data_IF_382699306535
#
_entry.id   IF_382699306535
#
_cell.length_a   1.000
_cell.length_b   1.000
_cell.length_c   1.000
_cell.angle_alpha   90.00
_cell.angle_beta   90.00
_cell.angle_gamma   90.00
#
_symmetry.space_group_name_H-M   'P 1'
#
loop_
_entity.id
_entity.type
_entity.pdbx_description
1 polymer ?
#
# COMPACT_ATOMS: atom_id res chain seq x y z
N UNK A 1 19.72 34.74 -46.84
CA UNK A 1 20.48 33.98 -46.40
C UNK A 1 20.25 34.70 -45.02
N UNK A 2 19.58 34.64 -43.98
CA UNK A 2 19.84 34.71 -42.57
C UNK A 2 19.23 33.37 -41.81
N UNK A 3 20.11 32.49 -40.98
CA UNK A 3 19.60 31.68 -40.02
C UNK A 3 20.57 32.41 -38.59
N UNK A 4 20.50 31.81 -37.64
CA UNK A 4 18.98 30.31 -37.50
C UNK A 4 18.55 31.20 -36.32
N UNK A 5 16.94 30.70 -36.22
CA UNK A 5 16.02 30.82 -35.16
C UNK A 5 15.95 30.29 -33.56
N UNK A 6 17.31 29.44 -33.39
CA UNK A 6 17.87 29.11 -32.33
C UNK A 6 18.13 29.42 -30.58
N UNK A 7 17.73 30.97 -30.88
CA UNK A 7 17.76 31.55 -29.38
C UNK A 7 16.45 31.77 -28.83
N UNK A 8 15.74 31.83 -29.35
CA UNK A 8 13.93 31.93 -29.07
C UNK A 8 13.75 30.13 -28.13
N UNK A 9 13.96 29.22 -29.05
CA UNK A 9 13.64 27.89 -28.72
C UNK A 9 14.56 27.38 -27.49
N UNK A 10 16.19 27.63 -27.34
CA UNK A 10 16.50 27.33 -26.28
C UNK A 10 15.88 28.09 -24.69
N UNK A 11 15.89 29.15 -25.17
CA UNK A 11 15.39 29.98 -23.88
C UNK A 11 13.98 29.56 -23.49
N UNK A 12 12.56 28.84 -24.22
CA UNK A 12 11.57 28.34 -24.23
C UNK A 12 12.25 26.99 -23.22
N UNK A 13 12.91 26.49 -23.69
CA UNK A 13 13.37 24.42 -23.33
C UNK A 13 13.85 25.20 -21.82
N UNK A 14 14.76 25.98 -21.63
CA UNK A 14 15.50 27.05 -20.60
C UNK A 14 14.16 27.15 -19.44
N UNK A 15 13.30 27.62 -19.51
CA UNK A 15 12.48 28.32 -18.56
C UNK A 15 11.56 27.09 -18.58
N UNK A 16 10.89 26.35 -19.14
CA UNK A 16 9.87 24.81 -19.24
C UNK A 16 10.71 23.99 -18.14
N UNK A 17 11.92 23.76 -18.62
CA UNK A 17 12.52 22.89 -17.78
C UNK A 17 12.74 23.68 -16.25
N UNK A 18 13.02 24.81 -15.69
CA UNK A 18 12.91 25.64 -14.70
C UNK A 18 11.70 25.39 -13.67
N UNK A 19 10.64 25.65 -15.18
CA UNK A 19 9.06 25.46 -14.41
C UNK A 19 8.71 23.95 -14.04
N UNK A 20 9.29 23.04 -14.84
CA UNK A 20 8.90 21.71 -14.57
C UNK A 20 10.10 21.17 -13.17
N UNK A 21 10.87 21.44 -12.48
CA UNK A 21 11.78 21.47 -11.49
C UNK A 21 11.23 22.22 -10.59
N UNK A 22 10.90 23.02 -10.47
CA UNK A 22 9.78 23.94 -9.23
C UNK A 22 9.10 23.28 -8.96
N UNK A 23 8.14 22.56 -10.29
CA UNK A 23 6.81 21.87 -10.03
C UNK A 23 6.82 20.69 -9.23
N UNK A 24 8.15 19.85 -9.26
CA UNK A 24 8.78 18.74 -8.65
C UNK A 24 8.88 19.11 -7.63
N UNK A 25 9.70 19.98 -6.99
CA UNK A 25 10.50 20.11 -5.81
C UNK A 25 8.67 20.58 -5.09
N UNK A 26 7.72 21.49 -5.23
CA UNK A 26 6.87 21.53 -4.45
C UNK A 26 5.90 20.29 -4.31
N UNK A 27 5.59 19.32 -5.31
CA UNK A 27 5.14 18.08 -4.81
C UNK A 27 5.94 17.14 -4.23
N UNK A 28 6.89 17.20 -4.28
CA UNK A 28 7.79 16.31 -3.19
C UNK A 28 7.71 16.81 -1.87
N UNK A 29 7.81 18.18 -1.95
CA UNK A 29 7.67 18.90 -0.26
C UNK A 29 6.66 18.80 0.10
N UNK A 30 5.17 18.63 -0.58
CA UNK A 30 3.65 18.30 -0.28
C UNK A 30 3.92 16.75 -0.15
N UNK A 31 4.44 15.79 -0.98
CA UNK A 31 4.07 14.88 -0.14
C UNK A 31 5.23 14.22 0.85
N UNK A 32 6.07 14.74 1.47
CA UNK A 32 7.02 14.73 2.50
C UNK A 32 6.66 15.42 3.95
N UNK A 33 5.67 16.56 3.64
CA UNK A 33 4.96 17.65 4.34
C UNK A 33 4.05 17.29 5.43
N UNK A 34 2.75 16.61 3.77
CA UNK A 34 1.57 16.68 3.81
C UNK A 34 1.16 15.62 4.31
N UNK A 35 1.68 14.55 2.86
CA UNK A 35 0.69 13.39 2.67
C UNK A 35 1.43 12.06 3.41
N UNK A 36 2.36 11.84 4.45
CA UNK A 36 2.85 11.34 5.11
C UNK A 36 2.31 11.44 6.65
N UNK A 37 1.79 12.30 6.82
CA UNK A 37 1.16 13.08 7.74
C UNK A 37 -0.60 12.38 8.06
N UNK A 38 -0.52 13.43 7.28
CA UNK A 38 -2.36 13.91 6.97
C UNK A 38 -3.26 12.38 7.07
N UNK A 39 -2.50 11.50 5.95
CA UNK A 39 -3.77 10.07 5.50
C UNK A 39 -4.03 9.36 6.89
N UNK A 40 -3.81 9.44 7.99
CA UNK A 40 -4.48 8.49 9.37
C UNK A 40 -5.25 9.54 9.61
N UNK A 41 -5.43 11.04 9.51
CA UNK A 41 -6.47 11.79 10.40
C UNK A 41 -7.50 12.03 9.21
N UNK A 42 -7.53 11.31 7.76
CA UNK A 42 -7.82 11.55 7.25
C UNK A 42 -9.30 10.40 7.34
N UNK A 43 -7.85 9.25 7.47
CA UNK A 43 -9.26 7.51 7.91
C UNK A 43 -10.16 7.77 8.96
N UNK A 44 -9.34 8.79 9.86
CA UNK A 44 -10.55 9.04 11.49
C UNK A 44 -11.74 9.31 10.70
N UNK A 45 -11.40 10.91 9.83
CA UNK A 45 -12.66 11.56 9.98
C UNK A 45 -13.46 10.71 8.78
N UNK A 46 -12.73 9.82 8.14
CA UNK A 46 -13.59 9.52 6.74
C UNK A 46 -13.01 7.36 6.57
N UNK A 47 -13.75 7.34 6.95
CA UNK A 47 -13.50 5.73 7.65
C UNK A 47 -13.59 4.95 6.28
N UNK A 48 -13.00 3.67 5.73
CA UNK A 48 -12.80 3.05 4.87
C UNK A 48 -14.32 2.18 5.40
N UNK A 49 -15.37 1.40 3.86
CA UNK A 49 -16.10 1.07 4.28
C UNK A 49 -15.76 -0.74 4.36
N UNK A 50 -17.10 -1.43 5.19
CA UNK A 50 -16.81 -2.78 5.93
C UNK A 50 -17.02 -3.23 6.86
N UNK A 51 -16.90 -3.91 7.41
CA UNK A 51 -16.93 -4.34 9.03
C UNK A 51 -16.19 -4.64 9.55
N UNK A 52 -14.72 -4.03 9.31
CA UNK A 52 -13.61 -4.40 9.92
C UNK A 52 -12.97 -3.22 10.90
N UNK A 53 -12.63 -3.06 11.87
CA UNK A 53 -11.77 -2.27 12.76
C UNK A 53 -10.03 -1.96 12.13
N UNK A 54 -10.34 -0.76 11.76
CA UNK A 54 -8.61 -0.48 11.08
C UNK A 54 -7.66 0.44 12.18
N UNK A 55 -6.22 -0.36 12.18
CA UNK A 55 -5.56 0.37 13.12
C UNK A 55 -4.39 0.72 11.90
N UNK A 56 -4.38 2.22 12.24
CA UNK A 56 -3.09 3.35 11.65
C UNK A 56 -1.89 3.45 12.44
N UNK A 57 -1.12 3.03 12.04
CA UNK A 57 -0.28 2.90 12.64
C UNK A 57 0.88 4.78 12.08
N UNK A 58 0.74 5.91 12.63
CA UNK A 58 1.00 7.17 11.69
C UNK A 58 2.60 7.46 12.25
N UNK A 59 3.29 6.79 13.36
CA UNK A 59 4.26 6.88 14.30
C UNK A 59 5.55 6.50 13.99
N UNK A 60 6.17 6.13 13.40
CA UNK A 60 7.61 5.61 13.53
C UNK A 60 7.43 4.98 12.04
N UNK A 61 8.98 4.61 10.98
CA UNK A 61 9.00 3.93 10.19
C UNK A 61 8.45 2.77 10.01
N UNK A 62 7.68 2.05 9.10
CA UNK A 62 7.49 2.15 7.74
C UNK A 62 6.43 3.63 7.80
N UNK A 63 5.84 4.22 7.38
CA UNK A 63 5.19 5.26 7.04
C UNK A 63 4.10 4.08 5.94
N UNK A 64 3.08 4.44 6.38
CA UNK A 64 1.91 3.96 5.78
C UNK A 64 0.84 2.48 5.63
N UNK A 65 1.58 2.03 7.50
CA UNK A 65 1.04 0.93 7.32
C UNK A 65 -0.40 0.74 7.88
N UNK A 66 -1.53 0.11 7.47
CA UNK A 66 -3.15 -0.79 8.01
C UNK A 66 -2.73 -1.80 8.07
N UNK A 67 -3.86 -1.95 9.33
CA UNK A 67 -3.54 -3.34 9.83
C UNK A 67 -5.18 -3.55 10.69
N UNK A 68 -6.04 -4.34 9.94
CA UNK A 68 -7.18 -4.57 10.60
C UNK A 68 -7.02 -5.85 11.99
N UNK A 69 -7.77 -5.38 12.79
CA UNK A 69 -7.66 -5.98 14.33
C UNK A 69 -7.86 -7.73 14.26
N UNK A 70 -8.65 -7.92 13.56
CA UNK A 70 -9.01 -9.45 13.13
C UNK A 70 -7.66 -10.24 13.52
N UNK A 71 -6.19 -9.72 12.91
CA UNK A 71 -5.57 -10.40 12.44
C UNK A 71 -4.63 -10.47 13.62
N UNK A 72 -4.88 -9.69 14.69
CA UNK A 72 -4.30 -9.58 16.09
C UNK A 72 -3.45 -10.91 16.78
N UNK A 73 -4.09 -11.74 16.38
CA UNK A 73 -4.11 -13.35 16.40
C UNK A 73 -2.97 -13.81 15.79
N UNK A 74 -1.98 -13.37 14.87
CA UNK A 74 -0.96 -14.04 13.98
C UNK A 74 -0.28 -13.08 14.47
N UNK A 75 -0.58 -11.32 15.07
CA UNK A 75 0.53 -10.73 15.89
C UNK A 75 1.20 -11.13 17.32
N UNK A 76 0.03 -12.09 18.02
CA UNK A 76 0.23 -12.86 19.03
C UNK A 76 1.50 -14.15 19.28
N UNK A 77 1.28 -14.04 17.97
CA UNK A 77 2.24 -15.39 17.41
C UNK A 77 3.68 -14.91 16.21
N UNK A 78 4.35 -13.80 16.60
CA UNK A 78 5.17 -13.14 15.79
C UNK A 78 4.79 -12.84 14.40
N UNK A 79 3.98 -13.12 13.61
CA UNK A 79 3.46 -13.04 12.62
C UNK A 79 2.80 -11.67 12.26
N UNK A 80 3.48 -10.45 11.60
CA UNK A 80 3.20 -9.38 11.23
C UNK A 80 2.78 -9.02 9.76
N UNK A 81 0.64 -9.24 9.82
CA UNK A 81 -0.11 -8.91 9.23
C UNK A 81 -0.51 -7.70 8.55
N UNK A 82 -0.29 -7.09 7.57
CA UNK A 82 -0.62 -5.40 7.44
C UNK A 82 -0.84 -5.60 5.98
N UNK A 83 -1.92 -4.23 5.63
CA UNK A 83 -1.66 -3.59 4.09
C UNK A 83 -0.16 -2.57 4.24
N UNK A 84 0.19 -2.22 3.56
CA UNK A 84 1.01 -0.99 3.28
C UNK A 84 0.88 -0.08 1.94
N UNK A 85 0.73 0.96 2.16
CA UNK A 85 0.36 1.72 1.25
C UNK A 85 1.88 2.96 0.94
N UNK A 86 2.43 3.71 0.32
CA UNK A 86 3.60 3.88 -0.19
C UNK A 86 3.41 5.49 -0.54
N UNK A 87 3.22 6.46 0.43
CA UNK A 87 2.76 7.75 0.13
C UNK A 87 4.14 8.87 0.09
N UNK A 88 5.01 8.54 -1.16
CA UNK A 88 5.87 9.41 -1.55
C UNK A 88 5.83 9.75 -2.61
N UNK A 89 6.89 11.22 -3.04
CA UNK A 89 6.83 12.06 -3.89
C UNK A 89 6.35 11.96 -5.59
N UNK A 90 6.92 10.01 -5.60
CA UNK A 90 6.78 9.83 -7.21
C UNK A 90 5.48 9.08 -7.22
N UNK A 91 4.78 8.54 -6.17
CA UNK A 91 3.20 8.61 -5.98
C UNK A 91 2.34 9.41 -6.51
N UNK A 92 2.33 10.48 -5.32
CA UNK A 92 1.80 11.48 -5.87
C UNK A 92 2.19 12.46 -6.99
N UNK A 93 3.05 12.41 -7.70
CA UNK A 93 3.51 13.05 -8.91
C UNK A 93 3.11 12.51 -9.85
N UNK A 94 2.99 10.60 -10.03
CA UNK A 94 1.82 9.70 -11.03
C UNK A 94 0.63 9.79 -10.62
N UNK A 95 0.51 10.17 -9.82
CA UNK A 95 -1.31 10.02 -9.20
C UNK A 95 -1.57 8.48 -9.72
N UNK A 96 -0.63 7.49 -8.85
CA UNK A 96 -0.81 6.28 -8.69
C UNK A 96 -0.13 5.71 -7.00
N UNK A 97 -1.49 4.82 -6.42
CA UNK A 97 -1.16 4.70 -5.16
C UNK A 97 -1.14 3.16 -5.19
N UNK A 98 0.01 2.55 -4.94
CA UNK A 98 0.10 1.12 -5.07
C UNK A 98 0.01 0.71 -3.49
N UNK A 99 -0.87 -0.64 -3.38
CA UNK A 99 -1.19 -0.85 -2.03
C UNK A 99 -1.12 -2.23 -2.12
N UNK A 100 -0.66 -2.73 -1.06
CA UNK A 100 0.10 -4.16 -0.48
C UNK A 100 0.06 -4.74 0.28
N UNK A 101 -0.42 -6.34 0.41
CA UNK A 101 -0.75 -7.32 1.43
C UNK A 101 0.60 -7.70 2.18
N UNK A 102 1.13 -7.70 2.80
CA UNK A 102 2.31 -7.89 3.78
C UNK A 102 2.13 -8.87 4.89
N UNK A 103 3.20 -10.12 4.86
CA UNK A 103 3.93 -10.62 5.91
C UNK A 103 5.21 -10.35 6.41
N UNK A 104 5.26 -10.41 7.79
CA UNK A 104 6.18 -10.12 8.00
C UNK A 104 6.78 -10.74 9.23
N UNK A 105 8.00 -10.66 9.94
CA UNK A 105 8.60 -10.98 10.86
C UNK A 105 8.44 -9.30 12.35
N UNK A 106 7.56 -9.33 13.01
CA UNK A 106 6.99 -8.88 14.31
C UNK A 106 8.02 -7.78 14.59
N UNK A 107 9.18 -8.32 14.86
CA UNK A 107 10.39 -8.16 16.04
C UNK A 107 11.02 -7.22 14.63
N UNK A 108 11.64 -8.03 13.52
CA UNK A 108 12.99 -7.60 12.43
C UNK A 108 12.46 -6.80 11.31
N UNK A 109 10.82 -6.71 11.34
CA UNK A 109 10.55 -6.54 10.03
C UNK A 109 10.97 -6.98 8.78
N UNK A 110 11.34 -8.25 8.84
CA UNK A 110 11.86 -9.17 7.27
C UNK A 110 11.40 -10.79 7.99
N UNK A 111 10.78 -11.53 6.85
CA UNK A 111 10.47 -12.77 7.57
C UNK A 111 11.46 -13.35 6.71
N UNK A 112 11.55 -14.95 7.10
CA UNK A 112 12.63 -15.91 6.30
C UNK A 112 11.51 -16.46 5.57
N UNK A 113 11.18 -16.40 4.27
CA UNK A 113 10.50 -17.54 3.35
C UNK A 113 11.30 -18.37 2.73
N UNK A 114 12.18 -18.74 3.36
CA UNK A 114 13.07 -20.03 2.42
C UNK A 114 12.37 -21.29 3.55
N UNK A 115 12.31 -22.67 2.27
CA UNK A 115 12.47 -23.66 3.04
C UNK A 115 11.16 -24.25 3.43
N UNK A 116 11.16 -24.79 4.82
CA UNK A 116 9.94 -25.04 5.84
C UNK A 116 10.09 -24.31 6.60
N UNK A 117 10.40 -22.69 6.58
CA UNK A 117 10.18 -21.92 7.64
C UNK A 117 8.51 -21.13 8.17
N UNK A 118 8.18 -21.09 9.23
CA UNK A 118 6.60 -21.02 9.42
C UNK A 118 6.09 -19.78 8.71
N UNK A 119 7.14 -19.13 8.51
CA UNK A 119 6.47 -17.67 7.25
C UNK A 119 6.22 -18.54 6.05
N UNK A 120 6.92 -19.02 5.64
CA UNK A 120 6.48 -20.18 4.11
C UNK A 120 5.36 -20.89 4.26
N UNK A 121 5.16 -21.58 5.50
CA UNK A 121 4.30 -22.34 4.91
C UNK A 121 2.80 -21.76 5.78
N UNK A 122 3.19 -20.29 6.20
CA UNK A 122 1.66 -19.95 6.94
C UNK A 122 1.27 -18.91 5.20
N UNK A 123 2.59 -18.23 4.67
CA UNK A 123 2.12 -17.81 3.37
C UNK A 123 1.66 -18.68 2.13
N UNK A 124 1.97 -19.60 2.38
CA UNK A 124 1.29 -20.89 1.36
C UNK A 124 0.13 -20.84 1.39
N UNK A 125 -0.36 -21.01 3.09
CA UNK A 125 -1.73 -21.22 3.08
C UNK A 125 -2.47 -19.98 3.42
N UNK A 126 -1.93 -18.74 3.54
CA UNK A 126 -2.82 -17.36 3.19
C UNK A 126 -3.15 -17.74 1.75
N UNK A 127 -1.92 -17.77 0.41
CA UNK A 127 -2.56 -17.54 -0.67
C UNK A 127 -3.42 -18.83 -1.79
N UNK A 128 -2.94 -19.79 -1.10
CA UNK A 128 -4.47 -20.72 -1.68
C UNK A 128 -5.78 -20.35 -0.91
N UNK A 129 -5.91 -19.89 0.10
CA UNK A 129 -7.16 -19.87 0.74
C UNK A 129 -7.86 -18.66 0.00
N UNK A 130 -6.99 -17.64 -0.25
CA UNK A 130 -7.06 -16.36 -0.85
C UNK A 130 -7.23 -17.24 -2.54
N UNK A 131 -6.33 -18.09 -3.03
CA UNK A 131 -7.38 -18.59 -4.65
C UNK A 131 -8.22 -18.57 -4.49
N UNK A 132 -8.55 -19.86 -3.95
CA UNK A 132 -10.18 -20.32 -3.35
C UNK A 132 -10.80 -19.22 -3.44
N UNK A 133 -10.93 -18.63 -2.99
CA UNK A 133 -11.95 -17.61 -2.11
C UNK A 133 -11.88 -16.47 -3.63
N UNK A 134 -11.24 -16.33 -4.37
CA UNK A 134 -11.11 -15.36 -5.51
C UNK A 134 -12.04 -16.20 -6.44
N UNK A 135 -11.45 -17.80 -6.78
CA UNK A 135 -12.17 -18.30 -8.15
C UNK A 135 -13.97 -18.56 -7.71
N UNK A 136 -13.66 -18.41 -6.51
CA UNK A 136 -15.68 -18.69 -6.19
C UNK A 136 -16.16 -17.12 -6.19
N UNK A 137 -15.10 -16.43 -5.99
CA UNK A 137 -15.95 -14.82 -5.70
C UNK A 137 -15.77 -13.77 -7.06
N UNK A 138 -16.90 -13.60 -7.45
CA UNK A 138 -17.06 -12.38 -8.48
C UNK A 138 -16.83 -11.16 -8.41
N UNK A 139 -16.92 -10.91 -7.04
CA UNK A 139 -16.74 -9.81 -6.87
C UNK A 139 -14.77 -9.13 -5.68
N UNK A 140 -14.05 -9.01 -6.40
CA UNK A 140 -12.57 -9.25 -5.57
C UNK A 140 -11.82 -8.11 -6.05
N UNK A 141 -11.07 -7.25 -5.65
CA UNK A 141 -10.32 -6.36 -6.10
C UNK A 141 -9.46 -7.03 -7.10
N UNK A 142 -8.94 -5.95 -8.26
CA UNK A 142 -8.18 -6.62 -9.30
C UNK A 142 -6.69 -6.22 -8.31
N UNK A 143 -5.59 -7.30 -8.52
CA UNK A 143 -4.75 -7.36 -8.64
C UNK A 143 -3.83 -8.71 -8.57
N UNK A 144 -2.89 -9.06 -8.10
CA UNK A 144 -1.87 -10.08 -8.45
C UNK A 144 -1.33 -10.62 -7.09
N UNK A 145 -0.85 -11.65 -7.20
CA UNK A 145 0.20 -12.33 -6.45
C UNK A 145 1.61 -11.97 -6.61
N UNK A 146 2.22 -11.52 -4.80
CA UNK A 146 3.38 -11.08 -4.83
C UNK A 146 4.08 -12.36 -4.56
N UNK A 147 5.61 -11.95 -4.09
CA UNK A 147 6.56 -12.80 -3.97
C UNK A 147 7.32 -12.49 -2.28
N UNK A 148 7.83 -13.29 -1.40
CA UNK A 148 8.51 -13.33 -0.34
C UNK A 148 7.33 -12.77 0.56
N UNK A 149 7.94 -11.61 1.15
CA UNK A 149 6.23 -10.57 2.10
C UNK A 149 5.46 -9.78 1.61
N UNK A 150 5.77 -9.80 0.31
CA UNK A 150 4.39 -9.28 -0.36
C UNK A 150 3.32 -10.69 -0.67
N UNK A 151 1.63 -10.59 -0.01
CA UNK A 151 1.10 -11.57 -0.48
C UNK A 151 0.04 -11.37 -1.64
N UNK A 152 -0.12 -10.15 -1.80
CA UNK A 152 -1.33 -9.21 -2.84
C UNK A 152 -1.16 -7.78 -2.97
N UNK A 153 -0.64 -7.67 -4.10
CA UNK A 153 -0.48 -6.00 -4.50
C UNK A 153 -1.71 -5.84 -5.54
N UNK A 154 -2.06 -4.11 -5.60
CA UNK A 154 -2.94 -3.69 -6.29
C UNK A 154 -2.83 -2.47 -6.45
N UNK A 155 -3.43 -1.78 -7.85
CA UNK A 155 -3.24 -0.61 -8.12
C UNK A 155 -4.14 0.39 -8.33
N UNK A 156 -3.91 1.66 -7.34
CA UNK A 156 -4.77 2.44 -7.78
C UNK A 156 -4.55 3.92 -8.47
N UNK A 157 -5.47 4.68 -8.98
CA UNK A 157 -5.43 5.80 -9.74
C UNK A 157 -5.50 6.73 -8.88
N UNK A 158 -5.16 8.11 -8.94
CA UNK A 158 -5.95 9.19 -8.60
C UNK A 158 -5.28 10.79 -9.18
N UNK A 159 -5.96 11.54 -8.60
CA UNK A 159 -5.23 13.05 -9.89
C UNK A 159 -4.03 13.26 -8.89
N UNK A 160 -3.03 13.17 -10.33
CA UNK A 160 -1.72 13.58 -9.94
C UNK A 160 -1.65 14.82 -8.76
N UNK A 161 -0.44 14.81 -8.09
CA UNK A 161 -0.58 16.64 -7.49
C UNK A 161 -1.57 16.88 -6.16
N UNK A 162 -2.54 15.70 -5.72
CA UNK A 162 -3.88 15.99 -5.12
C UNK A 162 -3.55 14.85 -4.31
N UNK A 163 -3.68 15.64 -2.94
CA UNK A 163 -3.33 14.97 -1.90
C UNK A 163 -5.04 13.74 -1.24
N UNK A 164 -5.73 15.00 -1.38
CA UNK A 164 -6.96 14.61 -0.91
C UNK A 164 -7.45 13.40 -1.85
N UNK A 165 -7.52 13.33 -3.09
CA UNK A 165 -7.35 12.08 -3.85
C UNK A 165 -6.58 11.55 -3.61
N UNK A 166 -5.56 11.37 -2.87
CA UNK A 166 -4.65 10.16 -2.87
C UNK A 166 -5.26 9.01 -1.43
N UNK A 167 -5.65 9.86 -0.55
CA UNK A 167 -6.09 9.73 0.61
C UNK A 167 -7.75 8.85 0.15
N UNK A 168 -8.63 9.24 -0.38
CA UNK A 168 -9.85 8.62 -0.89
C UNK A 168 -9.34 7.80 -1.99
N UNK A 169 -8.22 7.44 -3.07
CA UNK A 169 -7.77 6.26 -3.19
C UNK A 169 -7.15 5.22 -1.95
N UNK A 170 -7.16 5.73 -1.29
CA UNK A 170 -6.72 4.66 -0.08
C UNK A 170 -7.77 4.44 0.50
N UNK A 171 -8.82 5.01 1.01
CA UNK A 171 -10.25 4.99 1.42
C UNK A 171 -11.30 3.76 0.81
N UNK A 172 -10.44 3.67 -0.51
CA UNK A 172 -11.11 2.71 -1.87
C UNK A 172 -10.47 1.55 -1.41
N UNK A 173 -8.88 1.52 -1.71
CA UNK A 173 -8.32 0.40 -1.89
C UNK A 173 -8.85 -0.45 -0.26
N UNK A 174 -8.51 0.43 0.94
CA UNK A 174 -9.10 -0.28 2.17
C UNK A 174 -10.17 -0.81 2.26
N UNK A 175 -11.25 0.03 1.44
CA UNK A 175 -12.74 -0.49 1.82
C UNK A 175 -12.93 -1.72 0.55
N UNK A 176 -12.54 -2.11 -0.25
CA UNK A 176 -12.04 -3.37 -1.45
C UNK A 176 -11.15 -4.51 -0.80
N UNK A 177 -10.77 -4.09 -0.36
CA UNK A 177 -9.52 -5.55 0.36
C UNK A 177 -10.42 -5.73 1.53
N UNK A 178 -11.42 -5.50 2.06
CA UNK A 178 -11.79 -5.70 3.07
C UNK A 178 -12.54 -7.47 3.02
N UNK A 179 -12.72 -7.46 2.46
CA UNK A 179 -13.37 -9.13 1.63
C UNK A 179 -12.25 -9.83 2.03
N UNK A 180 -11.03 -9.53 1.85
CA UNK A 180 -9.48 -10.67 2.47
C UNK A 180 -9.72 -10.60 3.91
N UNK A 181 -9.98 -9.90 4.69
CA UNK A 181 -9.64 -10.06 6.02
C UNK A 181 -10.32 -11.50 6.81
N UNK A 182 -11.24 -11.49 6.78
CA UNK A 182 -11.86 -12.79 7.09
C UNK A 182 -11.61 -13.61 6.68
N UNK A 183 -10.50 -13.91 5.41
CA UNK A 183 -10.50 -15.02 4.41
C UNK A 183 -8.73 -15.42 5.40
N UNK A 184 -7.97 -14.21 5.37
CA UNK A 184 -6.60 -14.21 6.31
C UNK A 184 -6.87 -14.73 7.95
N UNK A 185 -7.68 -14.02 8.45
CA UNK A 185 -7.65 -14.32 9.73
C UNK A 185 -8.03 -16.02 10.16
N UNK A 186 -9.02 -16.36 8.94
CA UNK A 186 -9.17 -17.84 8.51
C UNK A 186 -8.01 -18.96 8.22
N UNK A 187 -7.22 -18.09 7.95
CA UNK A 187 -5.61 -18.92 7.26
C UNK A 187 -4.74 -18.74 8.42
N UNK A 188 -4.64 -18.14 9.10
CA UNK A 188 -3.84 -17.43 10.45
C UNK A 188 -4.47 -18.38 11.28
N UNK A 189 -5.99 -18.15 11.82
CA UNK A 189 -6.09 -19.33 13.12
C UNK A 189 -6.25 -20.68 12.46
N UNK A 190 -5.91 -21.23 11.61
CA UNK A 190 -6.27 -22.90 11.95
C UNK A 190 -4.37 -23.28 11.74
N UNK A 191 -3.68 -21.97 11.38
CA UNK A 191 -2.26 -22.25 11.42
C UNK A 191 -1.44 -22.31 12.89
N UNK A 192 -2.01 -21.73 13.59
CA UNK A 192 -1.95 -21.35 15.04
C UNK A 192 -1.86 -22.50 15.83
N UNK A 193 -4.00 -23.17 15.30
CA UNK A 193 -4.46 -24.27 15.99
C UNK A 193 -3.39 -25.54 15.54
N UNK A 194 -2.55 -25.87 14.59
CA UNK A 194 -1.97 -26.56 14.28
C UNK A 194 -0.30 -26.87 15.24
N UNK A 195 0.14 -25.76 15.44
CA UNK A 195 1.31 -25.58 16.63
C UNK A 195 1.13 -25.61 18.09
N UNK A 196 0.09 -25.71 18.50
CA UNK A 196 -0.38 -25.94 19.88
C UNK A 196 -0.76 -27.38 20.50
#
# INVERSE_FOLDING_TARGET
MNGPDTVDEASYYLDYEMQVDATRDAVSKLAREVLQYEWADYLRAYPPDGPQTWEHLDSGKPWGRVMPQAWDIGRDQGFDLHFEHYPDPQALQRGHLRFEMHLEDGVHGDADFSGDSPYAALRERIIDELTAFIEESGDVPEGAFGRGRTLWSADYRFTAGDTVAYYEALRSALSDHAVFVSVVREAVEGAVEQNE
#
